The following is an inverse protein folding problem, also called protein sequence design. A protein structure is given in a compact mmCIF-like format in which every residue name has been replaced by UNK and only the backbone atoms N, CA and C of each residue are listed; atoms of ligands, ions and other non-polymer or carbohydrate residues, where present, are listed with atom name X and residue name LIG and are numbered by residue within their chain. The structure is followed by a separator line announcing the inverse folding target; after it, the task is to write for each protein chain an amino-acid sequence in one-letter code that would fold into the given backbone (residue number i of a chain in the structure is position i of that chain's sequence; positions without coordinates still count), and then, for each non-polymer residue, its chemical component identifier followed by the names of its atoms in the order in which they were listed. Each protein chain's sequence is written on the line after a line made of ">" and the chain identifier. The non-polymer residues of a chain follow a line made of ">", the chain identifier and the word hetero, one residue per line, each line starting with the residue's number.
data_IF_470485154574
#
_entry.id   IF_470485154574
#
_cell.length_a   1.000
_cell.length_b   1.000
_cell.length_c   1.000
_cell.angle_alpha   90.00
_cell.angle_beta   90.00
_cell.angle_gamma   90.00
#
_symmetry.space_group_name_H-M   'P 1'
#
loop_
_entity.id
_entity.type
_entity.pdbx_description
1 polymer ?
#
# COMPACT_ATOMS: atom_id res chain seq x y z
N UNK A 1 -25.99 170.44 14.00
CA UNK A 1 -25.44 169.71 14.95
C UNK A 1 -25.68 168.56 15.81
N UNK A 2 -27.05 168.15 15.08
CA UNK A 2 -27.34 166.48 16.19
C UNK A 2 -27.58 165.55 15.54
N UNK A 3 -27.90 165.52 14.37
CA UNK A 3 -27.61 164.07 13.31
C UNK A 3 -26.36 163.33 12.90
N UNK A 4 -25.00 164.14 12.79
CA UNK A 4 -24.02 163.80 12.93
C UNK A 4 -23.14 162.44 13.73
N UNK A 5 -23.85 162.46 14.89
CA UNK A 5 -23.12 161.78 16.01
C UNK A 5 -24.24 160.14 16.05
N UNK A 6 -25.45 160.19 16.09
CA UNK A 6 -25.95 158.74 15.55
C UNK A 6 -25.94 157.89 14.71
N UNK A 7 -25.57 158.51 13.45
CA UNK A 7 -24.70 158.80 12.49
C UNK A 7 -23.65 157.87 12.17
N UNK A 8 -22.82 157.92 13.51
CA UNK A 8 -21.27 156.83 13.36
C UNK A 8 -21.29 155.70 14.42
N UNK A 9 -21.99 155.78 15.54
CA UNK A 9 -22.21 154.87 16.49
C UNK A 9 -23.36 153.24 15.78
N UNK A 10 -24.07 154.16 14.87
CA UNK A 10 -24.47 153.01 13.77
C UNK A 10 -23.14 152.00 12.76
N UNK A 11 -22.52 153.35 12.33
CA UNK A 11 -21.27 152.50 11.69
C UNK A 11 -20.61 151.52 12.30
N UNK A 12 -20.54 151.99 13.76
CA UNK A 12 -19.12 150.91 14.52
C UNK A 12 -19.47 149.60 15.01
N UNK A 13 -21.28 149.47 15.09
CA UNK A 13 -21.92 148.33 15.41
C UNK A 13 -21.92 147.48 14.26
N UNK A 14 -21.91 148.24 13.23
CA UNK A 14 -21.94 147.37 12.18
C UNK A 14 -20.66 146.73 11.36
N UNK A 15 -19.57 147.28 11.87
CA UNK A 15 -18.38 147.22 11.87
C UNK A 15 -17.91 145.91 12.28
N UNK A 16 -17.86 146.02 13.52
CA UNK A 16 -17.91 144.65 14.17
C UNK A 16 -19.23 143.30 13.94
N UNK A 17 -20.55 143.67 13.70
CA UNK A 17 -20.94 142.64 13.21
C UNK A 17 -20.67 142.29 12.27
N UNK A 18 -19.70 143.36 11.09
CA UNK A 18 -19.25 142.42 9.75
C UNK A 18 -17.93 141.56 10.14
N UNK A 19 -17.09 142.18 11.08
CA UNK A 19 -15.95 141.67 11.21
C UNK A 19 -16.30 140.20 11.62
N UNK A 20 -17.17 139.69 12.96
CA UNK A 20 -17.61 138.75 13.16
C UNK A 20 -18.22 137.85 12.16
N UNK A 21 -19.07 138.06 11.36
CA UNK A 21 -19.60 137.32 10.22
C UNK A 21 -18.19 137.34 8.80
N UNK A 22 -17.21 138.06 8.90
CA UNK A 22 -16.12 137.99 8.33
C UNK A 22 -15.51 136.97 8.75
N UNK A 23 -15.01 136.28 10.21
CA UNK A 23 -14.24 135.51 10.83
C UNK A 23 -15.16 134.20 10.70
N UNK A 24 -16.45 134.12 10.88
CA UNK A 24 -17.28 132.96 10.93
C UNK A 24 -17.63 132.26 9.83
N UNK A 25 -17.62 133.18 8.57
CA UNK A 25 -17.12 132.75 7.34
C UNK A 25 -16.47 132.22 7.37
N UNK A 26 -14.68 132.69 7.45
CA UNK A 26 -13.52 132.03 7.52
C UNK A 26 -13.65 130.69 8.23
N UNK A 27 -13.90 130.66 9.18
CA UNK A 27 -13.81 129.18 10.05
C UNK A 27 -14.67 128.35 9.11
N UNK A 28 -15.81 128.26 8.86
CA UNK A 28 -17.05 127.97 8.00
C UNK A 28 -16.04 127.48 6.75
N UNK A 29 -15.42 128.55 5.44
CA UNK A 29 -14.67 128.24 4.83
C UNK A 29 -13.32 127.24 4.78
N UNK A 30 -12.45 127.43 6.17
CA UNK A 30 -11.44 126.15 6.26
C UNK A 30 -11.76 125.22 6.95
N UNK A 31 -12.98 124.89 7.53
CA UNK A 31 -13.63 123.83 7.98
C UNK A 31 -14.44 122.73 6.87
N UNK A 32 -14.73 123.67 5.57
CA UNK A 32 -15.11 123.39 4.39
C UNK A 32 -14.49 122.92 3.46
N UNK A 33 -13.31 123.54 3.28
CA UNK A 33 -12.08 123.32 2.28
C UNK A 33 -11.39 121.72 3.34
N UNK A 34 -11.08 121.53 4.81
CA UNK A 34 -10.30 120.43 5.32
C UNK A 34 -11.54 119.47 4.79
N UNK A 35 -12.79 119.52 5.21
CA UNK A 35 -13.87 118.56 4.74
C UNK A 35 -14.12 118.28 3.62
N UNK A 36 -14.06 118.47 2.38
CA UNK A 36 -13.67 118.72 1.15
C UNK A 36 -12.65 117.68 0.67
N UNK A 37 -10.86 118.29 1.68
CA UNK A 37 -9.95 117.44 0.95
C UNK A 37 -9.81 115.93 1.69
N UNK A 38 -10.63 115.99 2.98
CA UNK A 38 -10.94 113.88 3.26
C UNK A 38 -12.18 113.70 2.16
N UNK A 39 -12.78 114.21 1.40
CA UNK A 39 -14.16 113.57 0.81
C UNK A 39 -13.31 113.41 -0.73
N UNK A 40 -12.69 114.23 -1.06
CA UNK A 40 -11.78 114.04 -2.12
C UNK A 40 -10.82 113.07 -2.15
N UNK A 41 -9.70 113.15 -1.03
CA UNK A 41 -8.95 111.72 -0.33
C UNK A 41 -9.94 110.28 -0.63
N UNK A 42 -11.19 110.19 -0.31
CA UNK A 42 -11.53 109.00 0.03
C UNK A 42 -12.22 108.94 -1.52
N UNK A 43 -12.56 109.88 -2.23
CA UNK A 43 -12.88 109.28 -4.10
C UNK A 43 -11.97 108.88 -4.35
N UNK A 44 -10.48 109.31 -4.48
CA UNK A 44 -9.33 108.85 -4.89
C UNK A 44 -9.11 107.50 -4.70
N UNK A 45 -9.30 106.89 -3.67
CA UNK A 45 -8.98 105.73 -3.19
C UNK A 45 -10.23 104.74 -3.43
N UNK A 46 -11.52 105.09 -3.68
CA UNK A 46 -12.72 104.32 -4.13
C UNK A 46 -12.06 104.21 -5.55
N UNK A 47 -11.48 105.10 -6.35
CA UNK A 47 -11.13 105.42 -7.63
C UNK A 47 -10.48 104.04 -7.79
N UNK A 48 -9.58 104.13 -6.86
CA UNK A 48 -8.46 103.14 -7.28
C UNK A 48 -8.91 101.71 -7.21
N UNK A 49 -9.65 101.51 -6.22
CA UNK A 49 -10.12 100.23 -5.44
C UNK A 49 -11.29 99.60 -6.81
N UNK A 50 -12.03 99.91 -7.78
CA UNK A 50 -12.86 100.52 -8.45
C UNK A 50 -12.02 99.80 -9.69
N UNK A 51 -10.61 100.60 -10.24
CA UNK A 51 -10.01 100.60 -11.14
C UNK A 51 -9.61 98.69 -10.76
N UNK A 52 -9.00 98.38 -10.08
CA UNK A 52 -8.36 97.11 -9.18
C UNK A 52 -9.62 96.41 -9.66
N UNK A 53 -10.22 96.11 -9.36
CA UNK A 53 -11.74 95.36 -8.97
C UNK A 53 -12.10 95.08 -10.80
N UNK A 54 -12.36 96.12 -11.57
CA UNK A 54 -12.51 96.06 -13.00
C UNK A 54 -11.63 95.44 -13.44
N UNK A 55 -10.30 95.32 -13.33
CA UNK A 55 -8.91 95.32 -13.76
C UNK A 55 -9.30 93.04 -13.83
N UNK A 56 -9.27 93.01 -12.18
CA UNK A 56 -9.75 91.49 -11.46
C UNK A 56 -10.55 90.67 -12.55
N UNK A 57 -11.91 91.58 -12.23
CA UNK A 57 -13.16 91.19 -13.35
C UNK A 57 -12.97 90.61 -14.67
N UNK A 58 -12.14 91.72 -15.42
CA UNK A 58 -11.78 91.28 -16.75
C UNK A 58 -11.08 90.20 -16.81
N UNK A 59 -9.78 90.01 -15.89
CA UNK A 59 -9.05 88.93 -15.73
C UNK A 59 -9.94 87.57 -15.71
N UNK A 60 -10.82 87.51 -14.64
CA UNK A 60 -11.39 86.53 -14.37
C UNK A 60 -12.45 85.88 -15.93
N UNK A 61 -13.32 86.90 -16.11
CA UNK A 61 -13.71 86.72 -17.34
C UNK A 61 -12.98 86.39 -18.93
N UNK A 62 -11.70 86.59 -18.82
CA UNK A 62 -10.68 86.04 -19.52
C UNK A 62 -10.32 84.37 -19.42
N UNK A 63 -10.47 84.14 -18.14
CA UNK A 63 -10.32 83.14 -17.74
C UNK A 63 -11.59 82.02 -18.10
N UNK A 64 -13.10 82.37 -17.25
CA UNK A 64 -13.94 81.41 -17.43
C UNK A 64 -13.83 81.55 -18.92
N UNK A 65 -13.98 82.35 -19.94
CA UNK A 65 -14.06 82.32 -21.47
C UNK A 65 -13.28 80.70 -22.07
N UNK A 66 -11.55 81.20 -21.25
CA UNK A 66 -11.05 80.18 -21.79
C UNK A 66 -11.16 78.58 -21.40
N UNK A 67 -11.55 78.48 -20.21
CA UNK A 67 -12.06 77.42 -19.60
C UNK A 67 -13.21 76.36 -20.16
N UNK A 68 -14.13 77.87 -20.67
CA UNK A 68 -15.41 76.98 -20.99
C UNK A 68 -15.43 76.90 -22.96
N UNK A 69 -14.21 77.40 -23.56
CA UNK A 69 -13.72 77.11 -25.17
C UNK A 69 -12.98 75.66 -24.64
N UNK A 70 -12.28 75.55 -23.90
CA UNK A 70 -11.55 74.15 -23.46
C UNK A 70 -12.45 72.93 -23.23
N UNK A 71 -13.38 73.02 -22.56
CA UNK A 71 -14.78 72.33 -22.07
C UNK A 71 -15.43 72.25 -23.40
N UNK A 72 -15.61 72.75 -23.86
CA UNK A 72 -16.39 73.04 -25.05
C UNK A 72 -16.27 71.87 -26.44
N UNK A 73 -14.93 72.15 -26.66
CA UNK A 73 -13.97 72.15 -28.32
C UNK A 73 -13.15 70.78 -27.67
N UNK A 74 -12.56 70.67 -26.57
CA UNK A 74 -11.57 69.14 -26.23
C UNK A 74 -12.75 68.28 -24.95
N UNK A 75 -13.16 68.52 -24.52
CA UNK A 75 -13.53 67.82 -23.62
C UNK A 75 -14.69 67.21 -23.37
N UNK A 76 -15.91 67.86 -23.88
CA UNK A 76 -17.09 67.40 -24.51
C UNK A 76 -16.99 66.34 -25.59
N UNK A 77 -16.32 66.81 -26.82
CA UNK A 77 -16.13 65.82 -28.10
C UNK A 77 -15.28 65.05 -27.88
N UNK A 78 -14.59 64.59 -27.19
CA UNK A 78 -13.59 63.78 -26.35
C UNK A 78 -14.71 62.37 -25.53
N UNK A 79 -15.32 62.88 -24.49
CA UNK A 79 -16.56 62.07 -23.78
C UNK A 79 -17.49 61.46 -25.03
N UNK A 80 -17.90 62.58 -25.76
CA UNK A 80 -19.06 61.76 -26.73
C UNK A 80 -18.69 60.67 -27.40
N UNK A 81 -16.91 61.02 -28.04
CA UNK A 81 -16.56 60.20 -28.94
C UNK A 81 -16.09 58.51 -27.78
N UNK A 82 -15.40 58.98 -26.66
CA UNK A 82 -15.78 57.35 -26.00
C UNK A 82 -16.61 57.09 -25.94
N UNK A 83 -17.80 57.42 -25.39
CA UNK A 83 -18.80 57.00 -24.66
C UNK A 83 -19.78 56.13 -26.02
N UNK A 84 -19.27 56.88 -27.24
CA UNK A 84 -20.12 56.33 -28.26
C UNK A 84 -18.90 54.26 -28.55
N UNK A 85 -17.84 54.93 -28.96
CA UNK A 85 -16.75 53.49 -28.51
C UNK A 85 -17.52 52.53 -27.61
N UNK A 86 -17.56 52.97 -26.42
CA UNK A 86 -17.80 52.09 -25.03
C UNK A 86 -19.38 51.46 -25.37
N UNK A 87 -20.25 51.80 -26.19
CA UNK A 87 -21.21 51.49 -26.64
C UNK A 87 -21.02 50.44 -27.61
N UNK A 88 -20.48 50.79 -28.83
CA UNK A 88 -20.27 49.49 -30.03
C UNK A 88 -19.47 48.73 -29.08
N UNK A 89 -18.54 48.69 -28.42
CA UNK A 89 -18.11 47.66 -27.94
C UNK A 89 -19.02 46.98 -26.51
N UNK A 90 -19.81 47.12 -26.38
CA UNK A 90 -20.65 46.59 -25.32
C UNK A 90 -21.48 45.97 -26.16
N UNK A 91 -22.27 46.86 -27.36
CA UNK A 91 -23.18 45.69 -28.33
C UNK A 91 -22.03 44.31 -29.16
N UNK A 92 -20.98 44.82 -29.47
CA UNK A 92 -20.36 43.63 -29.83
C UNK A 92 -19.84 42.53 -28.88
N UNK A 93 -20.14 43.12 -27.87
CA UNK A 93 -19.42 41.89 -26.59
C UNK A 93 -20.95 41.33 -26.43
N UNK A 94 -22.19 41.95 -26.62
CA UNK A 94 -23.76 41.03 -26.37
C UNK A 94 -23.76 39.93 -27.12
N UNK A 95 -23.48 40.21 -28.64
CA UNK A 95 -23.28 40.16 -29.96
C UNK A 95 -22.69 38.32 -29.70
N UNK A 96 -21.57 38.57 -29.17
CA UNK A 96 -20.40 37.70 -29.45
C UNK A 96 -21.01 36.49 -28.14
N UNK A 97 -21.45 36.86 -26.98
CA UNK A 97 -22.02 36.20 -26.19
C UNK A 97 -22.94 35.57 -26.68
N UNK A 98 -24.14 35.86 -27.08
CA UNK A 98 -25.08 35.46 -27.91
C UNK A 98 -24.52 34.19 -28.00
N UNK A 99 -23.80 34.62 -29.62
CA UNK A 99 -22.99 33.23 -30.25
C UNK A 99 -22.65 32.51 -29.73
N UNK A 100 -21.57 33.04 -28.50
CA UNK A 100 -21.18 31.70 -28.21
C UNK A 100 -22.02 30.92 -26.97
N UNK A 101 -22.94 31.77 -26.38
CA UNK A 101 -23.76 30.71 -25.76
C UNK A 101 -24.76 29.71 -26.31
N UNK A 102 -25.01 29.66 -27.61
CA UNK A 102 -25.82 28.57 -28.29
C UNK A 102 -24.66 27.85 -28.40
N UNK A 103 -23.58 27.43 -28.30
CA UNK A 103 -22.54 26.19 -28.39
C UNK A 103 -21.94 25.83 -27.19
N UNK A 104 -21.73 26.58 -26.15
CA UNK A 104 -21.62 26.34 -24.46
C UNK A 104 -21.74 27.41 -23.75
N UNK A 105 -23.23 26.90 -22.88
CA UNK A 105 -23.43 27.65 -21.79
C UNK A 105 -22.36 28.32 -20.87
N UNK A 106 -22.65 29.44 -20.06
CA UNK A 106 -21.42 30.24 -19.41
C UNK A 106 -21.32 28.91 -17.87
N UNK A 107 -22.59 28.75 -17.25
CA UNK A 107 -22.11 27.34 -16.23
C UNK A 107 -21.20 26.54 -16.58
N UNK A 108 -21.32 25.71 -17.41
CA UNK A 108 -20.45 24.54 -18.01
C UNK A 108 -18.88 25.48 -18.21
N UNK A 109 -18.67 26.33 -18.82
CA UNK A 109 -17.28 27.15 -18.28
C UNK A 109 -16.65 27.25 -17.27
N UNK A 110 -17.30 27.66 -16.30
CA UNK A 110 -17.44 27.91 -15.12
C UNK A 110 -16.48 26.09 -13.98
N UNK A 111 -17.41 25.39 -14.65
CA UNK A 111 -17.34 24.31 -13.84
C UNK A 111 -15.95 23.81 -14.64
N UNK A 112 -15.48 23.55 -15.94
CA UNK A 112 -14.32 23.58 -16.24
C UNK A 112 -12.80 24.02 -15.95
N UNK A 113 -12.41 25.04 -15.64
CA UNK A 113 -12.20 25.81 -14.64
C UNK A 113 -10.83 26.36 -15.24
N UNK A 114 -9.69 27.25 -15.20
CA UNK A 114 -8.29 27.38 -15.53
C UNK A 114 -8.71 28.23 -17.01
N UNK A 115 -9.57 28.72 -17.46
CA UNK A 115 -9.41 29.44 -19.01
C UNK A 115 -9.52 30.79 -18.38
N UNK A 116 -10.11 31.73 -16.93
CA UNK A 116 -9.50 32.88 -16.52
C UNK A 116 -8.13 33.47 -16.85
N UNK A 117 -8.05 34.27 -18.17
CA UNK A 117 -7.44 35.56 -18.20
C UNK A 117 -6.68 34.35 -19.63
N UNK A 118 -6.53 33.45 -19.88
CA UNK A 118 -5.90 33.41 -20.90
C UNK A 118 -6.33 33.61 -22.14
N UNK A 119 -5.89 33.89 -23.57
CA UNK A 119 -5.86 34.48 -24.85
C UNK A 119 -6.78 33.41 -25.31
N UNK A 120 -7.29 34.20 -26.66
CA UNK A 120 -7.64 33.19 -27.33
C UNK A 120 -6.90 32.16 -28.62
N UNK A 121 -5.71 32.82 -28.81
CA UNK A 121 -4.62 32.20 -29.42
C UNK A 121 -3.52 31.17 -28.26
N UNK A 122 -3.66 31.37 -26.98
CA UNK A 122 -3.20 30.80 -25.68
C UNK A 122 -4.27 29.61 -25.80
N UNK A 123 -5.08 29.56 -26.18
CA UNK A 123 -6.54 28.37 -25.70
C UNK A 123 -6.13 27.12 -27.03
N UNK A 124 -6.54 28.48 -28.18
CA UNK A 124 -6.33 27.26 -29.70
C UNK A 124 -4.96 26.66 -29.61
N UNK A 125 -3.75 27.51 -28.95
CA UNK A 125 -2.61 27.00 -29.30
C UNK A 125 -2.70 25.44 -28.74
N UNK A 126 -3.08 25.43 -27.67
CA UNK A 126 -2.80 24.40 -26.65
C UNK A 126 -3.91 23.52 -26.99
N UNK A 127 -5.22 24.07 -27.64
CA UNK A 127 -5.98 22.78 -28.21
C UNK A 127 -5.28 21.95 -29.39
N UNK A 128 -4.54 22.42 -29.92
CA UNK A 128 -3.73 21.93 -31.49
C UNK A 128 -2.69 21.34 -30.57
N UNK A 129 -2.00 21.69 -29.68
CA UNK A 129 -0.91 20.77 -29.04
C UNK A 129 -1.40 19.27 -28.39
N UNK A 130 -2.87 19.79 -28.04
CA UNK A 130 -3.64 18.52 -27.55
C UNK A 130 -4.08 17.52 -28.42
N UNK A 131 -4.45 18.04 -29.62
CA UNK A 131 -4.77 17.17 -30.80
C UNK A 131 -3.76 16.58 -31.28
N UNK A 132 -2.53 17.16 -31.69
CA UNK A 132 -1.76 16.57 -32.05
C UNK A 132 -1.27 15.39 -31.41
N UNK A 133 -1.29 15.48 -30.16
CA UNK A 133 -0.51 14.40 -29.21
C UNK A 133 -2.04 13.51 -29.12
N UNK A 134 -2.97 13.51 -28.99
CA UNK A 134 -3.89 12.63 -29.27
C UNK A 134 -3.71 11.94 -30.58
N UNK A 135 -3.47 12.47 -31.45
CA UNK A 135 -3.17 12.26 -32.91
C UNK A 135 -1.76 11.33 -33.16
N UNK A 136 -0.91 11.66 -32.65
CA UNK A 136 0.31 10.63 -32.44
C UNK A 136 0.26 9.77 -31.62
N UNK A 137 -0.54 9.56 -30.24
CA UNK A 137 -0.32 8.40 -29.88
C UNK A 137 -1.53 7.22 -30.31
N UNK A 138 -2.80 7.50 -30.70
CA UNK A 138 -3.73 6.87 -31.69
C UNK A 138 -2.78 6.07 -32.95
N UNK A 139 -2.02 6.93 -33.26
CA UNK A 139 -0.47 6.42 -34.01
C UNK A 139 -0.06 5.32 -34.48
N UNK A 140 0.45 5.19 -32.31
CA UNK A 140 1.28 4.54 -31.66
C UNK A 140 0.40 3.18 -31.40
N UNK A 141 -0.65 3.18 -30.91
CA UNK A 141 -1.44 2.94 -30.71
C UNK A 141 -3.01 2.77 -30.94
N UNK A 142 -3.22 1.82 -32.11
CA UNK A 142 -4.15 1.86 -32.79
C UNK A 142 -5.54 1.44 -32.13
N UNK A 143 -5.37 0.56 -31.30
CA UNK A 143 -6.20 0.36 -30.42
C UNK A 143 -7.13 1.40 -29.38
N UNK A 144 -8.63 1.32 -29.63
CA UNK A 144 -9.55 2.12 -28.91
C UNK A 144 -9.16 2.26 -27.38
N UNK A 145 -9.15 3.36 -26.64
CA UNK A 145 -8.93 3.62 -25.25
C UNK A 145 -10.18 2.33 -24.61
N UNK A 146 -11.32 2.24 -25.20
CA UNK A 146 -12.29 1.35 -24.54
C UNK A 146 -11.81 -0.14 -24.74
N UNK A 147 -11.13 -0.69 -26.32
CA UNK A 147 -10.19 -2.12 -26.11
C UNK A 147 -9.45 -1.92 -25.07
N UNK A 148 -8.92 -1.17 -25.15
CA UNK A 148 -7.38 -1.13 -23.55
C UNK A 148 -7.96 -1.15 -22.70
N UNK A 149 -9.00 -0.64 -22.38
CA UNK A 149 -9.70 -1.28 -20.67
C UNK A 149 -10.27 -2.21 -20.91
N UNK A 150 -11.22 -3.02 -21.86
CA UNK A 150 -11.42 -4.51 -21.96
C UNK A 150 -10.15 -5.50 -22.02
N UNK A 151 -8.87 -4.94 -22.28
CA UNK A 151 -8.27 -5.92 -21.98
C UNK A 151 -7.13 -6.02 -20.82
N UNK A 152 -7.22 -4.54 -20.10
CA UNK A 152 -6.71 -4.37 -18.90
C UNK A 152 -7.55 -5.44 -17.92
N UNK A 153 -9.41 -5.12 -17.94
CA UNK A 153 -9.82 -6.08 -17.21
C UNK A 153 -9.80 -7.72 -17.22
N UNK A 154 -9.61 -8.02 -18.90
CA UNK A 154 -9.40 -9.38 -19.11
C UNK A 154 -8.13 -10.02 -18.11
N UNK A 155 -7.62 -9.16 -18.54
CA UNK A 155 -6.04 -9.45 -17.77
C UNK A 155 -6.11 -9.10 -16.22
N UNK A 156 -6.67 -8.30 -15.81
CA UNK A 156 -6.51 -7.95 -14.30
C UNK A 156 -7.41 -9.39 -14.05
N UNK A 157 -8.37 -9.90 -14.66
CA UNK A 157 -9.43 -11.22 -14.00
C UNK A 157 -8.64 -12.42 -14.25
N UNK A 158 -7.90 -12.55 -15.31
CA UNK A 158 -6.44 -13.69 -15.43
C UNK A 158 -6.10 -13.61 -14.41
N UNK A 159 -5.64 -12.86 -13.91
CA UNK A 159 -4.35 -12.85 -12.35
C UNK A 159 -4.82 -13.05 -11.43
N UNK A 160 -5.99 -12.60 -11.22
CA UNK A 160 -6.52 -13.12 -9.81
C UNK A 160 -7.19 -14.38 -9.92
N UNK A 161 -7.61 -15.22 -11.12
CA UNK A 161 -7.73 -16.33 -11.31
C UNK A 161 -6.45 -17.30 -11.04
N UNK A 162 -5.69 -16.68 -11.41
CA UNK A 162 -4.12 -17.57 -11.54
C UNK A 162 -3.69 -17.29 -9.97
N UNK A 163 -3.78 -16.54 -9.28
CA UNK A 163 -3.61 -16.13 -8.13
C UNK A 163 -4.44 -16.86 -6.77
N UNK A 164 -5.63 -17.14 -7.26
CA UNK A 164 -6.24 -18.26 -6.57
C UNK A 164 -5.73 -19.27 -7.28
N UNK A 165 -5.71 -19.56 -7.68
CA UNK A 165 -5.03 -21.53 -8.22
C UNK A 165 -3.84 -21.35 -7.55
N UNK A 166 -2.97 -20.35 -7.08
CA UNK A 166 -1.56 -20.92 -7.02
C UNK A 166 -1.75 -20.93 -5.71
N UNK A 167 -2.60 -20.23 -5.06
CA UNK A 167 -2.73 -20.32 -3.09
C UNK A 167 -3.87 -21.59 -2.69
N UNK A 168 -4.40 -22.00 -3.78
CA UNK A 168 -4.80 -22.99 -4.21
C UNK A 168 -3.77 -24.69 -4.12
N UNK A 169 -2.89 -24.84 -4.67
CA UNK A 169 -2.02 -25.33 -5.12
C UNK A 169 -0.87 -25.34 -4.06
N UNK A 170 -0.51 -24.38 -3.08
CA UNK A 170 0.57 -24.15 -2.21
C UNK A 170 0.11 -24.74 -0.94
N UNK A 171 -1.72 -24.55 -0.69
CA UNK A 171 -2.17 -25.07 0.15
C UNK A 171 -2.28 -26.88 0.21
N UNK A 172 -2.63 -26.92 -0.99
CA UNK A 172 -2.16 -29.05 -1.04
C UNK A 172 -1.18 -29.03 -1.13
N UNK A 173 0.09 -29.02 -2.04
CA UNK A 173 1.42 -28.75 -1.50
C UNK A 173 1.65 -28.88 0.35
N UNK A 174 1.85 -27.59 0.64
CA UNK A 174 1.63 -27.44 2.35
C UNK A 174 1.19 -29.09 2.90
N UNK A 175 0.05 -29.57 2.65
CA UNK A 175 -1.30 -30.46 3.16
C UNK A 175 -0.59 -32.21 2.84
N UNK A 176 0.55 -31.74 1.71
CA UNK A 176 0.93 -32.97 1.19
C UNK A 176 2.27 -33.14 1.93
N UNK A 177 3.69 -32.09 2.09
CA UNK A 177 4.58 -32.42 2.98
C UNK A 177 4.24 -32.21 4.13
N UNK A 178 2.92 -32.33 5.03
CA UNK A 178 2.76 -32.64 6.65
C UNK A 178 2.20 -33.81 6.54
N UNK A 179 1.77 -34.48 5.39
CA UNK A 179 1.32 -35.82 5.55
C UNK A 179 2.51 -37.05 5.36
N UNK A 180 3.47 -36.42 4.15
CA UNK A 180 4.40 -37.04 4.00
C UNK A 180 5.30 -36.92 5.30
N UNK A 181 5.79 -35.91 6.31
CA UNK A 181 6.44 -35.86 7.13
C UNK A 181 5.99 -37.21 8.08
N UNK A 182 4.56 -36.62 8.75
CA UNK A 182 3.77 -37.45 9.67
C UNK A 182 3.69 -38.90 9.00
N UNK A 183 4.12 -39.49 7.52
CA UNK A 183 3.77 -40.82 7.61
C UNK A 183 5.63 -41.51 7.65
N UNK A 184 6.54 -40.56 7.67
CA UNK A 184 7.89 -40.98 7.49
C UNK A 184 8.08 -41.16 9.56
N UNK A 185 7.68 -39.86 9.90
CA UNK A 185 8.34 -40.12 11.35
C UNK A 185 7.42 -41.36 11.79
N UNK A 186 6.16 -41.94 11.23
CA UNK A 186 5.43 -42.99 11.78
C UNK A 186 6.48 -43.83 11.33
N UNK A 187 6.60 -44.41 10.45
CA UNK A 187 7.75 -44.83 9.85
C UNK A 187 8.69 -45.42 10.39
N UNK A 188 9.69 -43.76 10.61
CA UNK A 188 11.15 -44.07 11.33
C UNK A 188 10.86 -45.14 12.81
N UNK A 189 9.92 -44.39 13.68
CA UNK A 189 8.76 -44.97 14.62
C UNK A 189 8.87 -46.52 14.89
N UNK A 190 8.07 -47.05 13.80
CA UNK A 190 7.60 -48.54 13.62
C UNK A 190 8.97 -49.01 13.64
N UNK A 191 9.80 -49.05 12.52
CA UNK A 191 10.83 -49.60 11.77
C UNK A 191 11.78 -49.71 13.31
N UNK A 192 11.86 -48.52 14.05
CA UNK A 192 12.83 -48.65 15.73
C UNK A 192 12.13 -49.64 16.52
N UNK A 193 11.02 -49.47 16.73
CA UNK A 193 10.38 -50.60 17.69
C UNK A 193 10.57 -52.06 16.69
N UNK A 194 10.26 -52.18 15.64
CA UNK A 194 9.79 -53.54 15.33
C UNK A 194 11.50 -53.98 15.68
N UNK A 195 13.00 -53.24 15.53
CA UNK A 195 13.93 -53.37 15.09
C UNK A 195 14.08 -54.00 16.96
N UNK A 196 14.02 -53.25 17.83
CA UNK A 196 13.66 -53.38 19.21
C UNK A 196 12.86 -55.05 19.46
N UNK A 197 12.06 -54.86 18.96
CA UNK A 197 11.24 -56.37 18.88
C UNK A 197 11.82 -57.35 18.74
N UNK A 198 12.15 -57.08 17.59
CA UNK A 198 12.92 -58.40 16.93
C UNK A 198 14.68 -58.71 17.70
N UNK A 199 15.08 -58.15 18.36
CA UNK A 199 16.07 -58.15 19.14
C UNK A 199 15.82 -58.87 20.42
N UNK A 200 14.32 -58.62 20.86
CA UNK A 200 14.24 -59.14 21.90
C UNK A 200 13.95 -59.93 21.83
N UNK A 201 12.27 -60.66 20.94
CA UNK A 201 12.45 -62.18 20.66
C UNK A 201 13.81 -62.91 20.48
N UNK A 202 14.30 -62.56 19.69
CA UNK A 202 15.21 -63.44 19.18
C UNK A 202 16.26 -63.71 20.87
N UNK A 203 16.84 -62.76 21.28
CA UNK A 203 17.41 -63.41 22.67
C UNK A 203 16.24 -63.69 23.74
N UNK A 204 14.77 -64.02 23.44
CA UNK A 204 14.22 -64.83 24.07
C UNK A 204 13.74 -66.50 24.04
N UNK A 205 14.17 -66.50 22.61
CA UNK A 205 14.88 -67.68 22.12
C UNK A 205 15.66 -68.53 22.49
N UNK A 206 17.18 -67.34 22.16
CA UNK A 206 18.95 -67.80 22.36
C UNK A 206 18.82 -68.16 23.89
N UNK A 207 18.46 -67.27 25.01
CA UNK A 207 18.43 -67.44 25.85
C UNK A 207 17.94 -69.03 26.53
N UNK A 208 17.03 -70.00 25.71
CA UNK A 208 17.14 -71.19 26.26
C UNK A 208 18.48 -72.34 25.79
N UNK A 209 19.44 -71.58 25.36
CA UNK A 209 20.68 -71.79 25.37
C UNK A 209 21.85 -71.15 26.15
N UNK A 210 21.35 -70.38 26.74
CA UNK A 210 22.86 -69.32 27.80
C UNK A 210 23.48 -68.76 26.25
N UNK A 211 22.84 -68.64 25.48
CA UNK A 211 23.15 -67.62 24.05
C UNK A 211 23.06 -65.99 23.97
N UNK A 212 23.59 -65.18 23.97
CA UNK A 212 22.86 -63.69 23.60
C UNK A 212 23.40 -63.13 22.30
N UNK A 213 22.48 -62.42 21.82
CA UNK A 213 22.42 -61.69 20.33
C UNK A 213 22.11 -60.35 20.14
N UNK A 214 22.41 -59.91 19.09
CA UNK A 214 22.02 -58.74 18.61
C UNK A 214 21.57 -58.60 17.00
N UNK A 215 20.61 -58.06 16.83
CA UNK A 215 20.03 -57.77 15.41
C UNK A 215 20.79 -56.66 14.84
N UNK A 216 21.95 -55.77 13.83
CA UNK A 216 21.28 -55.05 13.49
C UNK A 216 21.04 -54.36 12.01
N UNK A 217 19.69 -53.89 12.18
CA UNK A 217 19.50 -53.44 10.59
C UNK A 217 19.70 -52.33 10.62
N UNK A 218 20.19 -52.14 9.21
CA UNK A 218 20.49 -50.69 8.40
C UNK A 218 19.44 -50.47 7.38
N UNK A 219 18.43 -49.61 7.37
CA UNK A 219 17.36 -49.34 6.56
C UNK A 219 18.31 -48.71 5.11
N UNK A 220 19.14 -48.01 5.29
CA UNK A 220 19.93 -47.07 4.44
C UNK A 220 20.29 -48.00 4.01
N UNK A 221 21.69 -48.52 3.79
CA UNK A 221 22.30 -49.78 3.42
C UNK A 221 20.99 -51.02 2.83
N UNK A 222 20.20 -50.83 3.33
CA UNK A 222 19.28 -52.21 3.12
C UNK A 222 19.83 -53.53 3.49
N UNK A 223 21.09 -53.37 4.85
CA UNK A 223 22.06 -54.09 5.05
C UNK A 223 20.77 -54.67 7.00
N UNK A 224 21.42 -56.31 6.90
CA UNK A 224 20.98 -56.24 8.24
C UNK A 224 22.27 -57.76 8.49
N UNK A 225 22.54 -57.48 9.64
CA UNK A 225 23.54 -58.19 10.41
C UNK A 225 22.99 -58.94 11.27
N UNK A 226 23.49 -59.93 11.92
CA UNK A 226 23.25 -60.97 13.18
C UNK A 226 24.21 -61.31 13.96
N UNK A 227 24.55 -60.53 14.98
CA UNK A 227 25.77 -61.00 15.92
C UNK A 227 25.29 -61.64 16.76
N UNK A 228 26.19 -63.26 17.17
CA UNK A 228 25.95 -64.17 18.62
C UNK A 228 27.08 -63.72 19.46
N UNK A 229 26.70 -64.25 20.65
CA UNK A 229 27.66 -64.23 21.45
C UNK A 229 27.57 -65.52 22.43
N UNK A 230 28.59 -66.02 22.46
CA UNK A 230 28.68 -67.53 22.99
C UNK A 230 28.60 -67.66 24.44
N UNK A 231 28.23 -68.21 25.66
CA UNK A 231 28.67 -68.54 27.03
C UNK A 231 30.41 -68.79 26.92
N UNK A 232 30.66 -69.79 26.14
CA UNK A 232 32.21 -69.87 26.92
C UNK A 232 33.26 -68.79 26.05
N UNK A 233 32.55 -67.22 25.25
CA UNK A 233 32.88 -66.25 25.48
C UNK A 233 32.69 -65.12 26.14
N UNK A 234 31.88 -65.72 27.21
CA UNK A 234 31.32 -64.46 28.13
C UNK A 234 32.40 -63.30 28.66
N UNK A 235 33.48 -64.05 29.32
CA UNK A 235 34.78 -63.56 29.45
C UNK A 235 35.25 -62.16 28.19
N UNK A 236 35.22 -62.65 27.03
CA UNK A 236 35.79 -61.96 25.68
C UNK A 236 34.63 -60.99 25.56
N UNK A 237 35.31 -59.86 24.49
CA UNK A 237 34.54 -59.16 24.10
C UNK A 237 33.79 -59.61 22.73
N UNK A 238 34.50 -61.11 21.81
CA UNK A 238 33.91 -61.74 20.99
C UNK A 238 32.54 -62.02 20.72
N UNK A 239 32.50 -61.22 19.70
CA UNK A 239 31.05 -61.21 19.19
C UNK A 239 31.37 -62.01 17.18
N UNK A 240 30.71 -62.97 17.11
CA UNK A 240 30.69 -63.99 16.15
C UNK A 240 29.66 -63.44 15.04
N UNK A 241 30.34 -63.07 13.45
CA UNK A 241 29.36 -63.07 12.90
C UNK A 241 29.01 -64.46 12.64
N UNK A 242 27.69 -64.52 11.76
CA UNK A 242 27.10 -65.71 11.36
C UNK A 242 27.93 -66.94 10.45
N UNK A 243 29.26 -66.29 9.83
CA UNK A 243 30.13 -66.79 9.25
C UNK A 243 31.36 -67.14 9.78
N UNK A 244 31.44 -66.65 11.61
CA UNK A 244 32.37 -67.51 12.61
C UNK A 244 32.22 -68.70 13.16
N UNK A 245 30.40 -68.93 13.05
CA UNK A 245 29.69 -69.90 14.52
C UNK A 245 30.07 -71.38 14.08
N UNK A 246 29.91 -72.55 14.33
CA UNK A 246 29.98 -73.85 14.19
C UNK A 246 28.71 -74.29 13.14
N UNK A 247 28.53 -75.11 12.31
CA UNK A 247 27.25 -75.29 11.96
C UNK A 247 26.21 -75.68 12.59
N UNK A 248 26.36 -76.07 13.94
CA UNK A 248 25.20 -76.52 14.62
C UNK A 248 24.68 -75.33 15.16
N UNK A 249 25.47 -74.08 15.62
CA UNK A 249 25.71 -72.72 16.60
C UNK A 249 24.64 -72.01 14.90
N UNK A 250 25.03 -72.01 13.93
CA UNK A 250 24.69 -71.30 12.66
C UNK A 250 23.23 -71.67 12.91
N UNK A 251 22.68 -73.22 12.41
CA UNK A 251 21.61 -73.51 12.43
C UNK A 251 20.49 -72.93 13.63
N UNK A 252 21.16 -73.02 14.77
CA UNK A 252 20.40 -72.94 16.07
C UNK A 252 19.57 -71.42 16.35
N UNK A 253 20.93 -70.37 15.51
CA UNK A 253 20.68 -68.98 15.76
C UNK A 253 19.57 -68.65 14.62
N UNK A 254 20.19 -69.27 13.20
CA UNK A 254 18.95 -69.12 12.12
C UNK A 254 17.67 -69.83 12.53
N UNK A 255 17.07 -70.67 13.15
CA UNK A 255 15.72 -71.17 14.00
C UNK A 255 15.46 -69.88 14.48
N UNK A 256 16.29 -69.54 15.71
CA UNK A 256 15.70 -68.39 16.60
C UNK A 256 15.58 -67.49 16.10
N UNK A 257 16.30 -66.65 15.09
CA UNK A 257 15.86 -65.67 13.76
C UNK A 257 14.27 -65.57 13.34
N UNK A 258 14.08 -66.93 13.15
CA UNK A 258 12.90 -67.30 12.54
C UNK A 258 11.89 -67.19 13.35
N UNK A 259 12.24 -67.89 14.34
CA UNK A 259 10.88 -67.86 15.35
C UNK A 259 10.59 -66.43 15.62
N UNK A 260 11.34 -65.62 16.12
CA UNK A 260 11.31 -64.13 16.32
C UNK A 260 10.77 -63.44 15.46
N UNK A 261 10.97 -63.53 13.94
CA UNK A 261 10.29 -63.36 12.81
C UNK A 261 8.76 -63.90 12.45
N UNK A 262 8.60 -64.96 12.82
CA UNK A 262 7.11 -65.31 13.05
C UNK A 262 6.34 -65.15 14.65
N UNK A 263 6.60 -64.70 15.40
CA UNK A 263 6.11 -63.84 16.20
C UNK A 263 5.54 -62.22 15.91
N UNK A 264 6.36 -61.87 14.96
CA UNK A 264 5.76 -60.49 14.32
C UNK A 264 4.98 -60.12 13.31
N UNK A 265 4.69 -61.80 12.71
CA UNK A 265 4.27 -61.60 10.98
C UNK A 265 2.77 -63.00 11.69
N UNK A 266 1.74 -62.65 11.09
CA UNK A 266 0.63 -63.20 11.46
C UNK A 266 0.28 -63.68 10.12
N UNK A 267 0.46 -65.17 10.38
CA UNK A 267 -0.09 -66.28 9.15
C UNK A 267 -0.56 -67.20 9.83
N UNK A 268 -2.41 -67.92 9.17
CA UNK A 268 -3.14 -68.93 9.70
C UNK A 268 -2.34 -70.13 9.24
N UNK A 269 -1.00 -70.70 8.85
CA UNK A 269 -0.80 -71.73 8.27
C UNK A 269 0.95 -71.46 8.65
N UNK A 270 1.75 -72.26 8.73
CA UNK A 270 3.69 -71.93 8.71
C UNK A 270 3.97 -73.23 8.53
N UNK A 271 4.99 -73.59 7.51
CA UNK A 271 5.46 -74.67 7.07
C UNK A 271 7.00 -74.76 7.52
N UNK A 272 7.99 -75.14 8.16
CA UNK A 272 9.37 -75.30 7.89
C UNK A 272 9.63 -77.14 7.54
N UNK A 273 10.94 -76.68 6.69
CA UNK A 273 11.43 -78.16 6.16
C UNK A 273 12.95 -77.87 6.81
N UNK A 274 13.21 -78.94 7.03
CA UNK A 274 15.02 -79.29 7.32
C UNK A 274 15.62 -78.43 8.32
N UNK A 275 14.78 -78.20 8.85
CA UNK A 275 15.54 -76.71 9.92
C UNK A 275 16.55 -77.69 10.92
N UNK A 276 16.53 -78.89 11.34
CA UNK A 276 17.71 -79.15 12.25
C UNK A 276 18.58 -80.43 11.28
N UNK A 277 18.83 -80.59 10.16
CA UNK A 277 19.76 -80.91 9.53
C UNK A 277 20.72 -80.85 9.87
N UNK A 278 21.81 -79.73 10.30
CA UNK A 278 23.19 -79.62 10.70
C UNK A 278 23.02 -79.60 12.28
N UNK A 279 22.39 -79.85 13.30
CA UNK A 279 22.16 -79.53 14.42
C UNK A 279 22.57 -81.17 15.11
N UNK A 280 23.43 -81.27 16.34
CA UNK A 280 23.34 -82.33 16.95
C UNK A 280 22.76 -82.59 17.85
N UNK A 281 22.54 -83.81 18.29
CA UNK A 281 21.32 -84.56 19.01
C UNK A 281 20.89 -83.66 20.49
N UNK A 282 21.67 -83.28 21.16
CA UNK A 282 21.32 -81.92 22.20
C UNK A 282 20.49 -80.90 21.32
N UNK A 283 21.33 -79.55 20.83
CA UNK A 283 20.45 -78.85 20.21
C UNK A 283 19.50 -79.50 19.46
N UNK A 284 19.47 -80.17 18.77
CA UNK A 284 17.74 -80.33 17.98
C UNK A 284 16.93 -80.65 18.91
N UNK A 285 17.07 -81.40 19.84
CA UNK A 285 16.29 -81.39 20.99
C UNK A 285 15.72 -80.19 21.62
N UNK A 286 16.94 -79.22 22.25
CA UNK A 286 16.42 -78.26 22.34
C UNK A 286 15.93 -77.33 21.20
N UNK A 287 15.71 -76.84 19.71
CA UNK A 287 15.45 -76.66 18.90
C UNK A 287 13.57 -76.92 18.29
N UNK A 288 13.91 -78.39 18.92
CA UNK A 288 12.64 -79.07 18.57
C UNK A 288 11.70 -78.58 19.72
N UNK A 289 11.61 -79.10 20.86
CA UNK A 289 10.79 -78.26 22.06
C UNK A 289 10.83 -77.51 21.73
N UNK A 290 11.86 -75.89 21.41
CA UNK A 290 11.21 -74.43 21.25
C UNK A 290 10.76 -74.62 20.60
N UNK A 291 10.40 -74.88 19.15
CA UNK A 291 9.55 -74.74 18.23
C UNK A 291 8.40 -75.49 18.27
N UNK A 292 8.15 -76.67 19.16
CA UNK A 292 6.36 -77.08 19.13
C UNK A 292 6.02 -76.25 20.38
N UNK A 293 6.85 -75.99 21.34
CA UNK A 293 6.12 -75.06 22.51
C UNK A 293 5.84 -73.45 21.74
N UNK A 294 6.47 -72.99 20.71
CA UNK A 294 6.12 -71.92 20.06
C UNK A 294 4.50 -72.29 19.23
N UNK A 295 4.62 -72.89 18.28
CA UNK A 295 3.42 -73.62 17.91
C UNK A 295 2.45 -73.79 18.28
N UNK A 296 2.44 -74.34 19.86
CA UNK A 296 1.16 -74.58 20.66
C UNK A 296 0.96 -72.91 21.42
N UNK A 297 1.70 -72.04 21.53
CA UNK A 297 1.39 -70.85 21.87
C UNK A 297 0.85 -70.13 21.19
N UNK A 298 0.82 -69.67 20.10
CA UNK A 298 0.51 -68.99 18.81
C UNK A 298 -0.74 -69.40 18.14
N UNK A 299 -1.49 -70.65 18.55
CA UNK A 299 -2.51 -71.14 18.24
C UNK A 299 -2.87 -71.26 16.64
N UNK A 300 -1.89 -70.85 15.80
CA UNK A 300 -2.03 -71.15 14.16
C UNK A 300 -1.31 -72.77 13.84
N UNK A 301 -1.89 -72.87 13.05
CA UNK A 301 -1.19 -74.41 12.22
C UNK A 301 0.19 -74.60 12.18
N UNK A 302 1.17 -75.20 12.45
CA UNK A 302 2.37 -75.74 12.24
C UNK A 302 2.80 -77.26 11.60
N UNK A 303 3.44 -76.51 10.85
CA UNK A 303 3.66 -78.04 9.49
C UNK A 303 5.47 -78.07 9.74
N UNK A 304 6.01 -79.56 10.24
CA UNK A 304 7.15 -79.66 10.59
C UNK A 304 8.19 -80.47 9.73
N UNK A 305 8.61 -81.05 8.93
CA UNK A 305 9.11 -82.01 8.30
C UNK A 305 10.62 -81.80 8.40
N UNK A 306 10.96 -83.09 9.19
CA UNK A 306 12.30 -83.38 9.33
C UNK A 306 12.94 -85.12 9.01
N UNK A 307 14.38 -84.75 8.10
CA UNK A 307 14.15 -86.45 8.01
C UNK A 307 15.18 -87.19 9.33
N UNK A 308 15.04 -86.39 10.42
CA UNK A 308 15.58 -86.89 11.47
C UNK A 308 13.97 -87.70 12.20
N UNK A 309 14.13 -88.72 13.03
CA UNK A 309 13.03 -89.06 14.31
C UNK A 309 12.70 -88.52 15.02
N UNK A 310 11.59 -88.19 15.08
CA UNK A 310 10.76 -87.63 15.78
C UNK A 310 9.88 -88.11 17.03
N UNK A 311 11.12 -89.52 17.21
CA UNK A 311 10.43 -89.90 19.07
C UNK A 311 10.61 -89.32 19.91
N UNK A 312 11.55 -87.68 19.85
CA UNK A 312 11.72 -86.84 21.01
C UNK A 312 10.68 -85.60 20.91
N UNK A 313 10.09 -86.13 19.97
CA UNK A 313 8.67 -84.72 19.85
C UNK A 313 7.95 -85.29 21.71
N UNK A 314 7.71 -84.71 22.43
CA UNK A 314 6.61 -84.47 23.17
C UNK A 314 5.17 -84.85 22.86
N UNK A 315 4.79 -85.47 23.53
CA UNK A 315 3.03 -85.93 23.32
C UNK A 315 2.15 -84.98 24.33
N UNK A 316 1.05 -84.30 23.15
CA UNK A 316 0.75 -83.42 23.06
C UNK A 316 -0.83 -83.30 22.41
N UNK A 317 -2.19 -83.22 23.25
CA UNK A 317 -3.55 -83.63 22.22
C UNK A 317 -3.56 -82.69 20.74
N UNK A 318 -2.73 -81.72 20.97
CA UNK A 318 -2.59 -80.70 19.47
C UNK A 318 -1.18 -81.06 18.77
N UNK A 319 -0.46 -81.96 19.33
CA UNK A 319 0.20 -82.73 18.12
C UNK A 319 0.10 -84.00 17.30
N UNK A 320 0.15 -83.67 16.08
CA UNK A 320 0.08 -84.85 15.25
C UNK A 320 1.06 -85.35 14.72
N UNK A 321 1.51 -86.23 14.93
CA UNK A 321 3.07 -87.13 14.54
C UNK A 321 3.13 -88.20 13.29
N UNK A 322 3.28 -88.07 12.11
CA UNK A 322 3.32 -88.81 11.11
C UNK A 322 4.45 -89.19 10.79
N UNK A 323 4.30 -90.16 10.82
CA UNK A 323 6.55 -91.34 9.52
C UNK A 323 6.01 -91.39 8.86
N UNK A 324 6.75 -91.13 7.67
CA UNK A 324 6.86 -91.97 5.93
C UNK A 324 7.35 -93.11 6.04
N UNK A 325 6.66 -93.94 5.47
CA UNK A 325 7.74 -95.31 5.12
C UNK A 325 8.70 -94.85 4.15
N UNK A 326 9.86 -95.59 4.36
CA UNK A 326 11.21 -95.39 3.73
C UNK A 326 11.00 -95.63 2.07
N UNK A 327 11.39 -94.49 1.84
CA UNK A 327 11.11 -94.63 0.15
C UNK A 327 11.23 -95.83 -0.79
N UNK A 328 10.32 -96.67 -1.67
CA UNK A 328 10.41 -98.36 -1.99
C UNK A 328 11.79 -97.45 -3.29
N UNK A 329 12.82 -98.47 -2.50
CA UNK A 329 14.29 -98.70 -3.53
C UNK A 329 14.15 -98.95 -4.60
#
# INVERSE_FOLDING_TARGET
>A
MHEKENSLEKLQVRLKEADNKANDVKVSFENLCESAKVEIGALEEAERELMMIDKDLKDAELKKNHYEDVMSTKVLSQLKAAEAEYQDLEHRRRESYEKASIICPESELETVGGCDGSTPEQLSAQLTRLSQRLQQESRRHPESIEDLRMLYNKKECKILRKQQTYKAFREKLGACHKALDLRWSKFQRNATLLKRQLTWQFNGHLGKKGISGHIKVNYEEKTLSIEVKMPQDASSSNVHDTRGLSGGERSFSTLCFALALHEMTEAPFRAMDEFDVFMDAVSRKISLDAVVDFALAQGSQWIFITPHDISMVKQDERVKKQQMAAPRS
#
